data_IF_238211364932
#
_entry.id   IF_238211364932
#
_cell.length_a   1.000
_cell.length_b   1.000
_cell.length_c   1.000
_cell.angle_alpha   90.00
_cell.angle_beta   90.00
_cell.angle_gamma   90.00
#
_symmetry.space_group_name_H-M   'P 1'
#
loop_
_entity.id
_entity.type
_entity.pdbx_description
1 polymer ?
#
# COMPACT_ATOMS: atom_id res chain seq x y z
N UNK A 1 25.82 -21.07 57.22
CA UNK A 1 26.13 -21.38 56.36
C UNK A 1 25.76 -21.36 54.65
N UNK A 2 26.83 -20.77 54.44
CA UNK A 2 27.45 -20.27 52.89
C UNK A 2 27.49 -21.74 52.16
N UNK A 3 26.01 -21.91 51.53
CA UNK A 3 26.18 -22.50 49.93
C UNK A 3 26.26 -22.05 48.96
N UNK A 4 28.04 -22.06 48.46
CA UNK A 4 27.69 -21.00 47.07
C UNK A 4 27.56 -22.33 45.93
N UNK A 5 27.39 -21.36 44.54
CA UNK A 5 27.55 -22.20 43.63
C UNK A 5 26.32 -23.07 42.88
N UNK A 6 25.22 -22.69 42.76
CA UNK A 6 24.31 -23.43 41.51
C UNK A 6 24.71 -22.37 40.28
N UNK A 7 25.76 -22.59 39.78
CA UNK A 7 25.89 -22.41 38.11
C UNK A 7 24.92 -23.20 37.04
N UNK A 8 24.29 -22.64 36.89
CA UNK A 8 23.26 -23.42 35.68
C UNK A 8 24.41 -23.48 34.33
N UNK A 9 24.69 -24.64 33.83
CA UNK A 9 25.86 -25.38 32.88
C UNK A 9 25.41 -24.53 31.67
N UNK A 10 25.70 -23.40 31.40
CA UNK A 10 25.79 -22.89 30.16
C UNK A 10 26.44 -24.02 28.97
N UNK A 11 25.19 -24.83 28.48
CA UNK A 11 25.28 -25.97 27.16
C UNK A 11 25.95 -25.15 26.19
N UNK A 12 26.44 -25.24 25.58
CA UNK A 12 28.29 -24.70 24.86
C UNK A 12 27.11 -25.56 23.47
N UNK A 13 26.33 -24.09 22.81
CA UNK A 13 25.48 -24.81 21.26
C UNK A 13 26.50 -25.65 20.93
N UNK A 14 25.96 -26.99 20.58
CA UNK A 14 26.21 -28.01 19.63
C UNK A 14 26.73 -27.36 17.94
N UNK A 15 28.15 -27.92 17.47
CA UNK A 15 28.27 -27.23 16.56
C UNK A 15 27.35 -27.11 15.07
N UNK A 16 26.51 -28.03 15.44
CA UNK A 16 24.88 -28.10 14.80
C UNK A 16 24.01 -26.88 15.11
N UNK A 17 24.14 -26.36 16.24
CA UNK A 17 23.35 -25.53 16.45
C UNK A 17 23.62 -24.14 16.48
N UNK A 18 25.13 -23.59 16.47
CA UNK A 18 25.84 -22.68 16.11
C UNK A 18 25.83 -22.78 14.15
N UNK A 19 25.92 -23.57 13.64
CA UNK A 19 25.49 -23.66 12.10
C UNK A 19 24.21 -23.29 11.66
N UNK A 20 22.78 -23.89 12.30
CA UNK A 20 21.57 -23.76 12.21
C UNK A 20 21.04 -22.08 12.64
N UNK A 21 21.67 -21.65 13.77
CA UNK A 21 21.87 -20.04 13.83
C UNK A 21 22.15 -19.62 12.93
N UNK A 22 23.25 -19.99 12.57
CA UNK A 22 24.20 -19.10 11.08
C UNK A 22 23.32 -19.07 9.91
N UNK A 23 22.26 -20.16 9.83
CA UNK A 23 21.70 -19.93 8.35
C UNK A 23 20.43 -19.33 8.59
N UNK A 24 19.89 -19.33 9.85
CA UNK A 24 18.43 -18.63 9.92
C UNK A 24 18.84 -17.02 10.06
N UNK A 25 20.19 -16.83 10.18
CA UNK A 25 20.12 -15.39 10.49
C UNK A 25 20.39 -15.24 8.97
N UNK A 26 21.47 -15.91 8.07
CA UNK A 26 21.66 -15.73 7.17
C UNK A 26 20.47 -15.55 5.96
N UNK A 27 19.67 -16.13 6.25
CA UNK A 27 18.23 -16.55 5.38
C UNK A 27 17.15 -15.28 5.54
N UNK A 28 16.95 -14.67 7.21
CA UNK A 28 16.45 -13.69 7.79
C UNK A 28 16.77 -12.45 6.67
N UNK A 29 18.13 -12.32 6.41
CA UNK A 29 18.88 -10.88 6.03
C UNK A 29 18.61 -11.47 4.57
N UNK A 30 18.74 -12.40 3.90
CA UNK A 30 18.58 -12.45 2.53
C UNK A 30 17.67 -13.10 1.90
N UNK A 31 16.48 -13.39 2.62
CA UNK A 31 15.18 -13.29 2.54
C UNK A 31 14.03 -11.90 1.35
N UNK A 32 14.38 -10.62 2.38
CA UNK A 32 13.79 -9.43 1.56
C UNK A 32 14.37 -9.30 0.13
N UNK A 33 15.68 -9.61 0.30
CA UNK A 33 15.92 -8.90 -1.01
C UNK A 33 15.81 -10.19 -2.06
N UNK A 34 15.99 -11.45 -1.88
CA UNK A 34 15.77 -12.10 -2.43
C UNK A 34 14.22 -12.31 -3.08
N UNK A 35 13.50 -11.88 -1.67
CA UNK A 35 12.00 -12.11 -2.27
C UNK A 35 11.40 -10.68 -3.42
N UNK A 36 12.35 -9.40 -2.96
CA UNK A 36 12.31 -8.39 -4.03
C UNK A 36 12.81 -8.48 -5.39
N UNK A 37 13.60 -8.96 -5.82
CA UNK A 37 14.35 -9.45 -7.08
C UNK A 37 13.07 -10.17 -7.98
N UNK A 38 12.77 -11.56 -6.97
CA UNK A 38 11.73 -12.40 -7.31
C UNK A 38 10.43 -11.74 -7.86
N UNK A 39 10.04 -10.41 -6.91
CA UNK A 39 8.88 -10.30 -7.25
C UNK A 39 8.88 -8.99 -8.15
N UNK A 40 10.56 -8.34 -8.44
CA UNK A 40 10.34 -7.69 -9.92
C UNK A 40 10.53 -8.13 -10.84
N UNK A 41 11.27 -9.18 -10.98
CA UNK A 41 11.20 -10.18 -12.00
C UNK A 41 9.76 -11.03 -12.83
N UNK A 42 8.90 -11.29 -11.68
CA UNK A 42 7.54 -12.01 -11.90
C UNK A 42 7.03 -11.05 -12.58
N UNK A 43 6.85 -9.98 -11.64
CA UNK A 43 6.02 -8.87 -12.60
C UNK A 43 6.06 -8.05 -13.88
N UNK A 44 7.66 -7.92 -14.16
CA UNK A 44 8.12 -8.01 -15.26
C UNK A 44 7.94 -8.83 -16.42
N UNK A 45 7.87 -9.91 -16.47
CA UNK A 45 7.54 -11.50 -17.08
C UNK A 45 5.82 -11.47 -17.23
N UNK A 46 5.42 -11.03 -16.11
CA UNK A 46 3.94 -10.68 -16.57
C UNK A 46 3.63 -10.22 -17.72
N UNK A 47 3.72 -8.95 -16.92
CA UNK A 47 3.86 -7.51 -18.24
C UNK A 47 4.40 -7.98 -19.49
N UNK A 48 5.36 -8.46 -19.51
CA UNK A 48 5.83 -8.94 -21.31
C UNK A 48 4.90 -10.00 -22.26
N UNK A 49 4.47 -10.51 -21.12
CA UNK A 49 3.60 -11.88 -21.62
C UNK A 49 2.31 -11.26 -22.28
N UNK A 50 2.00 -10.31 -21.50
CA UNK A 50 0.57 -9.52 -22.30
C UNK A 50 0.82 -9.03 -23.19
N UNK A 51 2.08 -8.26 -23.23
CA UNK A 51 2.34 -6.97 -24.37
C UNK A 51 3.38 -7.11 -25.53
N UNK A 52 3.94 -8.28 -25.39
CA UNK A 52 4.93 -8.77 -26.18
C UNK A 52 4.10 -9.56 -27.54
N UNK A 53 2.87 -10.32 -27.16
CA UNK A 53 1.76 -10.66 -27.90
C UNK A 53 1.33 -10.04 -28.85
N UNK A 54 1.11 -9.01 -28.31
CA UNK A 54 0.23 -7.77 -28.75
C UNK A 54 0.96 -6.94 -29.78
N UNK A 55 2.40 -6.68 -29.81
CA UNK A 55 3.61 -6.10 -30.65
C UNK A 55 3.19 -7.32 -32.00
N UNK A 56 4.00 -6.28 -32.59
CA UNK A 56 3.43 -6.93 -34.39
C UNK A 56 5.21 -7.75 -34.26
N UNK A 57 5.27 -8.84 -34.92
CA UNK A 57 6.85 -9.69 -35.10
C UNK A 57 7.88 -8.78 -35.43
N UNK A 58 7.46 -7.73 -36.52
CA UNK A 58 8.80 -7.01 -37.00
C UNK A 58 8.92 -5.49 -36.16
N UNK A 59 8.39 -5.95 -34.85
CA UNK A 59 9.10 -5.02 -33.95
C UNK A 59 9.52 -6.05 -32.73
N UNK A 60 9.29 -7.16 -32.68
CA UNK A 60 10.06 -7.87 -31.57
C UNK A 60 11.55 -7.78 -31.48
N UNK A 61 12.25 -6.58 -30.25
CA UNK A 61 13.31 -7.37 -30.21
C UNK A 61 14.22 -8.34 -30.64
N UNK A 62 13.72 -9.15 -29.97
CA UNK A 62 13.88 -10.91 -30.03
C UNK A 62 14.27 -11.01 -31.45
N UNK A 63 14.20 -10.52 -32.77
CA UNK A 63 14.32 -10.65 -33.77
C UNK A 63 15.57 -10.17 -34.46
N UNK A 64 16.00 -8.84 -33.45
CA UNK A 64 16.84 -8.05 -33.71
C UNK A 64 18.38 -8.13 -33.22
N UNK A 65 17.97 -8.56 -31.60
CA UNK A 65 19.66 -9.29 -30.81
C UNK A 65 19.55 -10.40 -30.71
N UNK A 66 18.96 -11.16 -30.77
CA UNK A 66 18.83 -12.78 -30.66
C UNK A 66 18.84 -13.12 -29.30
N UNK A 67 18.32 -12.42 -28.21
CA UNK A 67 18.63 -12.70 -27.00
C UNK A 67 17.04 -12.19 -26.44
N UNK A 68 16.10 -12.88 -25.57
CA UNK A 68 14.57 -13.05 -25.17
C UNK A 68 15.12 -11.34 -23.94
N UNK A 69 15.34 -10.12 -24.08
CA UNK A 69 15.20 -8.95 -23.62
C UNK A 69 13.95 -9.14 -22.25
N UNK A 70 13.86 -9.47 -20.80
CA UNK A 70 12.86 -9.12 -20.63
C UNK A 70 13.22 -8.07 -19.60
N UNK A 71 11.73 -7.37 -19.81
CA UNK A 71 11.67 -5.77 -19.64
C UNK A 71 11.25 -4.93 -20.63
N UNK A 72 11.13 -5.28 -21.84
CA UNK A 72 10.94 -5.20 -23.36
C UNK A 72 9.47 -4.36 -23.43
N UNK A 73 8.48 -5.24 -22.63
CA UNK A 73 7.43 -4.99 -23.10
C UNK A 73 6.34 -4.51 -22.05
N UNK A 74 7.11 -4.07 -20.63
CA UNK A 74 7.15 -3.08 -19.77
C UNK A 74 7.35 -1.79 -20.68
N UNK A 75 8.49 -1.18 -21.35
CA UNK A 75 9.28 -0.48 -21.82
C UNK A 75 7.92 -0.05 -22.94
N UNK A 76 7.63 -0.67 -23.53
CA UNK A 76 6.63 -0.59 -24.74
C UNK A 76 5.08 -0.20 -23.92
N UNK A 77 4.63 -1.12 -22.83
CA UNK A 77 3.47 -0.69 -22.15
C UNK A 77 3.26 0.88 -21.46
N UNK A 78 4.94 1.24 -21.37
CA UNK A 78 5.06 2.90 -20.66
C UNK A 78 5.03 3.74 -21.77
N UNK A 79 5.33 3.50 -22.83
CA UNK A 79 5.35 4.63 -23.95
C UNK A 79 4.20 4.60 -23.95
N UNK A 80 3.18 3.37 -24.80
CA UNK A 80 1.72 2.95 -24.99
C UNK A 80 1.26 4.07 -23.92
N UNK A 81 0.86 3.78 -22.83
CA UNK A 81 -0.05 4.11 -21.86
C UNK A 81 0.42 5.93 -22.10
N UNK A 82 1.27 6.42 -22.34
CA UNK A 82 1.74 7.75 -21.86
C UNK A 82 1.45 8.22 -23.47
N UNK A 83 1.36 7.89 -24.69
CA UNK A 83 0.79 7.81 -25.96
C UNK A 83 -1.04 8.21 -25.64
N UNK A 84 -1.23 7.15 -25.43
CA UNK A 84 -2.50 6.78 -25.24
C UNK A 84 -3.34 8.33 -23.47
N UNK A 85 -2.63 8.32 -23.01
CA UNK A 85 -2.99 9.69 -22.02
C UNK A 85 -2.15 11.00 -22.59
N UNK A 86 -1.67 11.38 -23.52
CA UNK A 86 -1.44 12.34 -24.03
C UNK A 86 -2.90 12.59 -25.32
N UNK A 87 -3.48 11.56 -26.00
CA UNK A 87 -3.87 11.83 -26.91
C UNK A 87 -5.49 12.13 -26.29
N UNK A 88 -5.58 11.10 -24.87
CA UNK A 88 -6.80 11.47 -24.00
C UNK A 88 -6.97 13.05 -23.74
N UNK A 89 -5.87 13.76 -23.41
CA UNK A 89 -5.56 15.22 -22.76
C UNK A 89 -6.47 16.19 -24.24
N UNK A 90 -6.51 15.52 -25.72
CA UNK A 90 -6.37 16.53 -26.80
C UNK A 90 -8.01 16.26 -26.82
N UNK A 91 -8.79 17.35 -27.64
CA UNK A 91 -9.91 17.45 -28.09
C UNK A 91 -10.71 15.89 -28.89
N UNK A 92 -10.22 15.69 -29.64
CA UNK A 92 -10.38 14.65 -30.62
C UNK A 92 -10.35 13.31 -29.67
N UNK A 93 -9.65 13.19 -28.49
CA UNK A 93 -9.27 11.66 -27.47
C UNK A 93 -10.50 11.97 -26.80
N UNK A 94 -11.04 13.33 -26.25
CA UNK A 94 -11.99 13.45 -25.23
C UNK A 94 -13.61 13.13 -26.32
N UNK A 95 -13.46 13.35 -27.29
CA UNK A 95 -14.25 12.90 -28.38
C UNK A 95 -14.56 11.28 -28.35
N UNK A 96 -13.52 11.10 -28.72
CA UNK A 96 -13.55 9.40 -28.64
C UNK A 96 -13.77 8.50 -27.89
N UNK A 97 -13.21 9.12 -26.50
CA UNK A 97 -13.49 8.71 -24.97
C UNK A 97 -14.84 8.67 -24.68
N UNK A 98 -15.84 9.92 -25.04
CA UNK A 98 -17.21 10.08 -25.02
C UNK A 98 -17.91 8.97 -25.51
N UNK A 99 -17.41 9.25 -27.25
CA UNK A 99 -18.37 7.77 -28.06
C UNK A 99 -18.03 6.48 -27.70
N UNK A 100 -17.16 6.22 -26.90
CA UNK A 100 -16.68 4.66 -26.78
C UNK A 100 -17.78 4.58 -25.42
N UNK A 101 -17.96 5.66 -24.20
CA UNK A 101 -18.89 5.47 -23.26
C UNK A 101 -20.02 5.48 -23.78
N UNK A 102 -20.47 6.02 -24.51
CA UNK A 102 -22.42 6.05 -24.87
C UNK A 102 -22.16 4.79 -25.84
N UNK A 103 -21.06 3.66 -26.04
CA UNK A 103 -21.52 3.06 -26.65
C UNK A 103 -21.66 1.91 -25.37
N UNK A 104 -21.06 2.21 -24.42
CA UNK A 104 -20.98 1.10 -23.11
C UNK A 104 -22.54 1.37 -22.55
N UNK A 105 -22.68 2.51 -22.19
CA UNK A 105 -23.88 2.74 -21.75
C UNK A 105 -25.43 2.00 -22.85
N UNK A 106 -25.12 1.69 -24.14
CA UNK A 106 -26.31 0.86 -24.66
C UNK A 106 -26.61 -0.43 -23.81
N UNK A 107 -24.83 -0.88 -23.06
CA UNK A 107 -25.59 -2.55 -23.08
C UNK A 107 -25.63 -2.34 -21.25
N UNK A 108 -26.94 -2.91 -21.00
CA UNK A 108 -27.89 -2.80 -19.79
C UNK A 108 -26.60 -3.93 -18.55
N UNK A 109 -25.91 -4.55 -18.77
CA UNK A 109 -24.95 -5.41 -17.81
C UNK A 109 -23.75 -4.69 -17.74
N UNK A 110 -23.19 -4.57 -18.82
CA UNK A 110 -21.48 -3.56 -18.91
C UNK A 110 -21.46 -2.28 -18.60
N UNK A 111 -22.59 -1.35 -18.68
CA UNK A 111 -22.88 -0.11 -18.52
C UNK A 111 -22.44 -0.13 -16.71
N UNK A 112 -23.16 -1.13 -15.84
CA UNK A 112 -22.89 -1.06 -13.97
C UNK A 112 -21.32 -1.18 -13.84
N UNK A 113 -21.20 -2.29 -14.40
CA UNK A 113 -19.49 -2.35 -14.50
C UNK A 113 -18.69 -1.51 -14.77
N UNK A 114 -19.02 -0.94 -16.05
CA UNK A 114 -17.81 0.13 -15.94
C UNK A 114 -18.40 1.34 -15.15
N UNK A 115 -18.99 2.00 -15.47
CA UNK A 115 -19.79 3.21 -14.23
C UNK A 115 -18.69 2.92 -13.08
N UNK A 116 -19.45 1.84 -13.00
CA UNK A 116 -18.92 1.49 -10.93
C UNK A 116 -17.38 1.58 -11.27
N UNK A 117 -16.35 1.30 -11.74
CA UNK A 117 -15.06 1.00 -11.82
C UNK A 117 -14.40 2.18 -12.55
N UNK A 118 -14.75 3.15 -13.32
CA UNK A 118 -14.74 4.17 -13.61
C UNK A 118 -15.13 5.65 -12.38
N UNK A 119 -15.89 5.28 -11.67
CA UNK A 119 -16.32 6.11 -10.70
C UNK A 119 -15.61 6.05 -9.26
N UNK A 120 -14.99 5.04 -9.00
CA UNK A 120 -14.05 4.52 -8.03
C UNK A 120 -12.33 5.13 -8.66
N UNK A 121 -12.36 5.45 -10.12
CA UNK A 121 -11.08 5.52 -10.51
C UNK A 121 -10.98 7.04 -10.39
N UNK A 122 -12.36 7.43 -11.01
CA UNK A 122 -11.92 8.97 -10.86
C UNK A 122 -11.99 9.78 -9.24
N UNK A 123 -12.87 8.43 -8.31
CA UNK A 123 -13.13 9.33 -6.92
C UNK A 123 -11.39 8.60 -6.55
N UNK A 124 -10.76 7.57 -6.31
CA UNK A 124 -9.32 7.45 -6.15
C UNK A 124 -8.48 8.58 -6.91
N UNK A 125 -8.60 9.06 -7.90
CA UNK A 125 -7.43 10.71 -8.86
C UNK A 125 -8.10 11.46 -8.15
N UNK A 126 -9.09 11.68 -8.32
CA UNK A 126 -9.80 13.26 -7.81
C UNK A 126 -9.60 13.06 -5.70
N UNK A 127 -9.10 12.23 -5.51
CA UNK A 127 -8.96 12.08 -3.63
C UNK A 127 -7.21 12.27 -3.43
N UNK A 128 -6.62 11.76 -4.52
CA UNK A 128 -5.09 11.86 -4.28
C UNK A 128 -4.55 13.40 -4.29
N UNK A 129 -5.14 14.47 -4.19
CA UNK A 129 -5.41 15.76 -3.69
C UNK A 129 -5.74 15.94 -2.17
N UNK A 130 -6.42 15.45 -1.85
CA UNK A 130 -7.32 15.54 -0.51
C UNK A 130 -7.19 14.25 0.47
N UNK A 131 -6.73 13.35 0.37
CA UNK A 131 -7.67 12.36 1.32
C UNK A 131 -6.66 11.18 2.07
N UNK A 132 -6.54 10.83 2.92
CA UNK A 132 -5.20 10.07 3.63
C UNK A 132 -4.09 10.88 3.92
N UNK A 133 -3.82 11.97 3.56
CA UNK A 133 -2.38 12.94 4.27
C UNK A 133 -2.13 12.59 5.40
N UNK A 134 -2.84 12.22 6.24
CA UNK A 134 -2.26 12.31 7.97
C UNK A 134 -2.51 11.05 8.76
N UNK A 135 -1.95 10.66 9.52
CA UNK A 135 -1.87 9.22 10.23
C UNK A 135 -2.39 10.59 11.69
N UNK A 136 -3.28 10.21 12.57
CA UNK A 136 -3.90 10.24 13.87
C UNK A 136 -3.99 9.51 14.52
N UNK A 137 -4.11 9.86 16.15
CA UNK A 137 -4.62 9.65 17.11
C UNK A 137 -5.59 9.90 17.52
N UNK A 138 -6.56 8.60 17.76
CA UNK A 138 -8.05 8.62 18.56
C UNK A 138 -8.70 8.10 20.26
N UNK A 139 -9.59 7.88 20.35
CA UNK A 139 -9.93 7.37 21.40
C UNK A 139 -10.82 6.57 21.23
N UNK A 140 -10.50 5.33 21.10
CA UNK A 140 -11.19 4.10 20.75
C UNK A 140 -11.39 2.77 21.36
N UNK A 141 -11.53 1.81 21.64
CA UNK A 141 -13.75 1.97 21.99
C UNK A 141 -14.28 2.87 22.81
N UNK A 142 -13.55 3.55 23.91
CA UNK A 142 -13.78 4.45 24.61
C UNK A 142 -12.75 5.02 25.40
N UNK A 143 -12.76 6.77 25.99
CA UNK A 143 -12.13 7.58 26.52
C UNK A 143 -11.20 6.60 27.52
N UNK A 144 -9.89 7.53 27.21
CA UNK A 144 -8.69 6.81 27.82
C UNK A 144 -7.93 5.26 26.91
N UNK A 145 -8.28 5.11 25.88
CA UNK A 145 -7.64 4.43 25.07
C UNK A 145 -7.63 5.12 23.37
N UNK A 146 -6.54 4.95 23.46
CA UNK A 146 -6.25 5.48 22.03
C UNK A 146 -5.76 4.51 21.14
N UNK A 147 -5.88 4.61 19.64
CA UNK A 147 -5.82 4.13 18.58
C UNK A 147 -5.25 4.88 17.39
N UNK A 148 -4.53 4.29 16.77
CA UNK A 148 -3.83 5.05 15.36
C UNK A 148 -5.16 5.02 14.28
N UNK A 149 -5.04 6.27 13.89
CA UNK A 149 -5.92 5.84 12.48
C UNK A 149 -5.22 6.94 11.35
N UNK A 150 -6.22 6.83 10.13
CA UNK A 150 -6.13 7.69 8.89
C UNK A 150 -6.85 8.84 8.57
N UNK A 151 -6.68 9.73 8.48
CA UNK A 151 -7.14 10.75 8.20
C UNK A 151 -7.93 10.75 6.92
N UNK A 152 -9.28 10.55 6.30
CA UNK A 152 -9.91 10.72 5.30
C UNK A 152 -10.55 11.63 4.97
N UNK A 153 -11.70 11.87 4.71
CA UNK A 153 -12.38 13.39 3.95
C UNK A 153 -13.47 13.20 5.21
N UNK A 154 -13.72 14.59 5.05
CA UNK A 154 -14.93 15.31 6.14
C UNK A 154 -16.53 14.36 5.89
N UNK A 155 -16.59 14.48 6.44
CA UNK A 155 -18.25 13.78 6.61
C UNK A 155 -19.46 14.73 5.72
N UNK A 156 -20.16 13.79 4.96
CA UNK A 156 -21.28 14.32 4.02
C UNK A 156 -22.83 13.36 4.03
N UNK A 157 -23.66 14.33 3.68
CA UNK A 157 -24.67 13.78 3.00
C UNK A 157 -25.31 13.38 4.24
N UNK A 158 -25.78 12.00 4.16
CA UNK A 158 -26.88 11.66 5.49
C UNK A 158 -25.93 11.88 6.83
N UNK A 159 -25.03 11.16 6.87
CA UNK A 159 -24.27 10.84 7.63
C UNK A 159 -23.83 11.98 8.76
N UNK A 160 -23.35 13.10 8.15
CA UNK A 160 -23.25 14.42 8.78
C UNK A 160 -24.05 15.40 8.76
N UNK A 161 -25.53 14.80 8.63
CA UNK A 161 -26.85 15.68 8.79
C UNK A 161 -27.36 14.66 10.31
N UNK A 162 -27.72 13.53 10.18
CA UNK A 162 -27.87 12.39 11.20
C UNK A 162 -27.36 11.90 12.44
N UNK A 163 -25.80 12.33 12.14
CA UNK A 163 -24.83 12.00 13.63
C UNK A 163 -25.12 13.08 14.04
N UNK A 164 -25.62 12.72 15.63
CA UNK A 164 -25.80 14.12 16.44
C UNK A 164 -24.75 14.89 17.62
N UNK A 165 -24.24 14.92 16.89
CA UNK A 165 -22.59 15.85 17.23
C UNK A 165 -22.90 17.10 17.32
N UNK A 166 -22.01 17.95 18.19
CA UNK A 166 -22.53 19.02 18.11
C UNK A 166 -21.16 20.40 17.14
N UNK A 167 -20.09 19.33 16.35
CA UNK A 167 -19.16 19.95 15.49
C UNK A 167 -18.99 19.19 14.16
N UNK A 168 -18.36 19.62 13.43
CA UNK A 168 -17.50 19.07 12.34
C UNK A 168 -17.36 17.52 12.66
N UNK A 169 -17.74 16.72 11.61
CA UNK A 169 -17.14 15.40 11.74
C UNK A 169 -16.26 15.15 10.80
N UNK A 170 -15.22 14.50 11.04
CA UNK A 170 -14.05 14.26 10.19
C UNK A 170 -13.91 12.45 10.28
N UNK A 171 -13.79 11.90 8.84
CA UNK A 171 -14.02 10.26 8.74
C UNK A 171 -12.46 10.23 9.00
N UNK A 172 -12.36 9.19 9.27
CA UNK A 172 -11.15 8.13 10.31
C UNK A 172 -11.15 6.80 9.85
N UNK A 173 -9.88 6.06 8.97
CA UNK A 173 -9.95 4.93 9.12
C UNK A 173 -9.18 4.50 9.91
N UNK A 174 -9.79 3.44 10.57
CA UNK A 174 -8.98 2.80 11.99
C UNK A 174 -8.92 1.42 11.81
N UNK A 175 -7.37 0.61 11.29
CA UNK A 175 -7.14 -0.16 10.85
C UNK A 175 -6.47 -1.29 11.24
N UNK A 176 -7.02 -2.53 11.55
CA UNK A 176 -6.86 -3.95 12.14
C UNK A 176 -5.32 -4.06 12.28
N UNK A 177 -4.34 -4.56 13.35
CA UNK A 177 -3.28 -4.96 13.47
C UNK A 177 -3.30 -6.31 13.25
N UNK A 178 -2.14 -7.33 12.83
CA UNK A 178 -1.38 -6.78 11.76
C UNK A 178 -2.00 -6.36 10.25
N UNK A 179 -3.12 -6.65 10.32
CA UNK A 179 -3.56 -6.35 9.17
C UNK A 179 -4.13 -4.67 8.15
N UNK A 180 -3.11 -4.11 7.80
CA UNK A 180 -4.14 -2.29 7.60
C UNK A 180 -4.90 -2.58 6.21
N UNK A 181 -5.11 -3.71 5.85
CA UNK A 181 -6.32 -3.81 5.09
C UNK A 181 -7.34 -3.86 5.67
N UNK A 182 -7.69 -4.47 6.66
CA UNK A 182 -8.97 -4.28 7.54
C UNK A 182 -9.69 -3.24 7.86
N UNK A 183 -10.40 -2.71 8.82
CA UNK A 183 -10.66 -1.44 10.15
C UNK A 183 -12.24 -1.28 9.73
N UNK A 184 -12.33 -0.26 10.76
CA UNK A 184 -13.80 0.53 10.44
C UNK A 184 -13.34 1.95 9.78
N UNK A 185 -14.36 2.58 9.36
CA UNK A 185 -14.38 3.70 8.70
C UNK A 185 -15.53 4.50 10.12
N UNK A 186 -14.86 5.15 10.62
CA UNK A 186 -15.30 5.91 11.98
C UNK A 186 -15.39 7.53 11.56
N UNK A 187 -16.49 7.96 11.99
CA UNK A 187 -17.19 9.33 11.99
C UNK A 187 -16.75 10.01 13.23
N UNK A 188 -15.91 10.88 13.78
CA UNK A 188 -15.78 11.54 14.73
C UNK A 188 -16.01 12.73 14.48
N UNK A 189 -16.27 14.05 15.67
CA UNK A 189 -15.81 14.78 16.00
C UNK A 189 -14.21 15.60 15.54
N UNK A 190 -14.51 16.38 14.87
CA UNK A 190 -12.88 16.90 14.60
C UNK A 190 -12.20 16.95 15.84
N UNK A 191 -12.44 18.17 16.61
CA UNK A 191 -12.19 18.19 18.07
C UNK A 191 -11.18 17.04 18.87
N UNK A 192 -11.54 15.52 18.40
CA UNK A 192 -11.53 14.16 19.03
C UNK A 192 -10.59 13.80 18.35
N UNK A 193 -9.89 14.50 17.70
CA UNK A 193 -9.09 13.90 16.69
C UNK A 193 -7.44 14.75 16.71
N UNK A 194 -6.31 13.85 17.09
CA UNK A 194 -5.02 14.76 17.25
C UNK A 194 -4.20 14.09 15.99
N UNK A 195 -3.62 14.92 14.86
CA UNK A 195 -2.74 14.57 13.95
C UNK A 195 -1.16 14.08 14.64
N UNK A 196 -0.95 13.32 14.20
CA UNK A 196 0.39 12.99 14.58
C UNK A 196 1.32 13.05 13.17
N UNK A 197 2.52 13.90 13.67
CA UNK A 197 3.22 14.43 12.69
C UNK A 197 4.27 12.97 11.85
N UNK A 198 4.29 11.70 11.88
CA UNK A 198 4.73 10.68 12.02
C UNK A 198 3.99 10.70 10.10
N UNK A 199 4.33 10.23 8.75
CA UNK A 199 3.93 9.62 7.76
C UNK A 199 3.00 8.46 7.83
N UNK A 200 2.68 8.50 6.84
CA UNK A 200 1.20 7.66 7.04
C UNK A 200 2.02 5.57 6.69
N UNK A 201 3.49 5.92 6.16
CA UNK A 201 4.07 4.51 5.88
C UNK A 201 5.00 4.10 7.47
N UNK A 202 5.01 5.29 8.47
CA UNK A 202 5.56 4.86 9.80
C UNK A 202 4.52 4.71 10.51
N UNK A 203 3.42 5.36 10.27
CA UNK A 203 2.08 4.71 11.17
C UNK A 203 1.75 2.97 10.47
N UNK A 204 1.79 2.99 9.38
CA UNK A 204 1.52 1.38 8.82
C UNK A 204 2.12 0.19 9.26
N UNK A 205 3.70 0.96 9.01
CA UNK A 205 4.69 -0.06 9.84
C UNK A 205 4.18 -0.35 11.76
N UNK A 206 4.13 0.57 12.22
CA UNK A 206 4.00 0.53 13.29
C UNK A 206 2.75 -0.46 13.55
N UNK A 207 1.73 -0.23 13.27
CA UNK A 207 0.45 -1.09 12.76
C UNK A 207 0.29 -2.69 12.29
N UNK A 208 1.05 -2.58 11.20
CA UNK A 208 1.48 -4.16 10.82
C UNK A 208 2.70 -4.97 11.38
N UNK A 209 4.09 -4.16 12.26
CA UNK A 209 3.86 -4.94 13.28
C UNK A 209 3.83 -5.22 14.43
N UNK A 210 2.38 -4.80 14.89
CA UNK A 210 1.46 -4.79 15.92
C UNK A 210 2.20 -4.10 17.42
N UNK A 211 3.05 -2.66 17.07
CA UNK A 211 3.57 -2.35 18.10
C UNK A 211 5.13 -2.44 18.20
N UNK A 212 5.73 -3.10 17.46
CA UNK A 212 7.19 -3.62 17.41
C UNK A 212 7.76 -3.02 16.50
N UNK A 213 7.42 -2.00 15.77
CA UNK A 213 8.68 -1.14 15.07
C UNK A 213 7.83 0.40 14.88
N UNK A 214 8.70 0.98 15.77
CA UNK A 214 8.25 2.64 15.83
C UNK A 214 9.02 3.25 14.53
N UNK A 215 8.30 4.32 14.17
CA UNK A 215 8.89 5.11 13.23
C UNK A 215 10.34 5.75 14.13
N UNK A 216 11.50 5.79 13.58
CA UNK A 216 12.48 6.49 14.61
C UNK A 216 12.13 8.03 14.34
N UNK A 217 11.90 8.15 15.48
CA UNK A 217 12.46 10.17 15.21
C UNK A 217 13.97 10.33 14.88
N UNK A 218 13.97 10.87 13.57
CA UNK A 218 15.24 10.72 12.88
C UNK A 218 16.07 9.90 13.24
N UNK A 219 16.69 9.48 12.09
CA UNK A 219 17.54 8.17 11.57
C UNK A 219 17.34 6.43 12.02
N UNK A 220 16.50 5.95 10.91
CA UNK A 220 15.79 4.54 10.80
C UNK A 220 17.26 3.31 11.20
N UNK A 221 18.38 3.38 11.37
CA UNK A 221 19.32 2.78 11.48
C UNK A 221 19.82 2.87 13.09
N UNK A 222 18.92 3.62 14.13
CA UNK A 222 19.18 3.50 15.29
C UNK A 222 18.06 3.04 16.31
N UNK A 223 18.89 2.07 16.89
CA UNK A 223 18.01 1.24 18.00
C UNK A 223 16.45 2.12 18.69
N UNK A 224 15.82 1.96 18.82
CA UNK A 224 14.80 2.84 20.25
C UNK A 224 15.58 3.12 21.21
N UNK A 225 15.37 3.88 21.55
CA UNK A 225 15.72 4.06 22.82
C UNK A 225 14.84 3.96 23.88
N UNK A 226 15.61 2.81 24.95
CA UNK A 226 15.14 2.60 25.74
C UNK A 226 14.82 3.26 26.91
N UNK A 227 13.46 3.82 27.42
CA UNK A 227 13.12 4.96 28.58
C UNK A 227 13.07 3.64 29.50
#
# INVERSE_FOLDING_TARGET
MNSPFDEHPHRRPGLFGGLRASFLTGLVVIAPVALTIWLIWAVIGWIDGFVLPLVPHTMRPETYIGINLRGVGVIIFLIFTVLVGWIAKGLIGRSMIHFAESLVDRMPVVRSIYSGIKQISETVFAQSERSFEKACLIQYPRKGIWAIGFISTPAKGEVSKRAETGGALIGVFLPTTPNPTSGFLLFVPEEDVIELEMSLEEAAKLIISAGLVYPNGKDPTKPPKKT
#
